data_IF_034015137498
#
_entry.id   IF_034015137498
#
_cell.length_a   1.000
_cell.length_b   1.000
_cell.length_c   1.000
_cell.angle_alpha   90.00
_cell.angle_beta   90.00
_cell.angle_gamma   90.00
#
_symmetry.space_group_name_H-M   'P 1'
#
loop_
_entity.id
_entity.type
_entity.pdbx_description
1 polymer ?
#
# COMPACT_ATOMS: atom_id res chain seq x y z
N UNK A 1 22.29 24.40 23.96
CA UNK A 1 21.69 25.04 22.77
C UNK A 1 22.28 24.51 21.49
N UNK A 2 23.28 24.76 21.30
CA UNK A 2 23.93 24.13 20.24
C UNK A 2 24.03 22.76 20.17
N UNK A 3 24.53 22.26 21.37
CA UNK A 3 24.88 20.71 21.32
C UNK A 3 23.46 20.15 20.43
N UNK A 4 22.42 20.35 20.97
CA UNK A 4 20.98 19.73 20.89
C UNK A 4 20.92 19.88 19.23
N UNK A 5 21.07 21.22 18.67
CA UNK A 5 20.77 21.31 16.87
C UNK A 5 21.52 20.60 16.18
N UNK A 6 22.95 20.18 16.70
CA UNK A 6 24.19 19.47 15.98
C UNK A 6 23.29 17.98 15.90
N UNK A 7 23.24 17.55 17.57
CA UNK A 7 22.35 16.36 17.56
C UNK A 7 21.54 15.88 16.92
N UNK A 8 20.55 16.96 16.90
CA UNK A 8 19.60 16.69 16.33
C UNK A 8 19.66 16.34 14.31
N UNK A 9 20.70 17.62 14.01
CA UNK A 9 20.80 17.31 12.23
C UNK A 9 21.53 15.75 12.08
N UNK A 10 22.49 15.57 13.07
CA UNK A 10 23.03 14.29 12.81
C UNK A 10 21.73 13.00 13.02
N UNK A 11 21.07 13.05 14.06
CA UNK A 11 20.07 12.14 13.96
C UNK A 11 18.84 11.92 12.59
N UNK A 12 18.39 13.18 12.48
CA UNK A 12 17.80 13.32 11.17
C UNK A 12 18.45 13.00 9.81
N UNK A 13 19.49 13.22 9.60
CA UNK A 13 20.82 12.99 8.70
C UNK A 13 20.68 11.91 8.71
N UNK A 14 21.56 10.75 9.79
CA UNK A 14 21.70 9.24 9.99
C UNK A 14 20.16 8.74 9.22
N UNK A 15 18.84 8.77 9.72
CA UNK A 15 18.14 8.72 9.33
C UNK A 15 17.08 8.12 8.34
N UNK A 16 17.54 9.39 7.50
CA UNK A 16 17.41 9.63 5.99
C UNK A 16 18.60 8.43 4.95
N UNK A 17 19.90 8.82 5.56
CA UNK A 17 20.67 7.80 5.22
C UNK A 17 20.18 6.30 5.63
N UNK A 18 20.28 5.89 6.46
CA UNK A 18 19.76 4.25 7.04
C UNK A 18 18.36 3.93 6.29
N UNK A 19 17.57 4.64 5.44
CA UNK A 19 16.33 4.29 4.90
C UNK A 19 17.01 4.11 3.46
N UNK A 20 17.95 4.92 3.07
CA UNK A 20 18.77 4.36 1.87
C UNK A 20 19.25 2.87 1.67
N UNK A 21 19.86 2.31 2.72
CA UNK A 21 20.33 1.06 2.82
C UNK A 21 19.59 0.07 2.16
N UNK A 22 19.29 -0.69 1.40
CA UNK A 22 18.04 -1.74 0.78
C UNK A 22 17.90 -2.82 1.21
N UNK A 23 18.43 -3.11 2.88
CA UNK A 23 18.37 -4.41 3.44
C UNK A 23 17.48 -4.46 3.99
N UNK A 24 16.39 -5.77 3.98
CA UNK A 24 15.04 -6.74 4.16
C UNK A 24 15.14 -6.55 5.98
N UNK A 25 16.06 -6.13 7.25
CA UNK A 25 16.21 -6.07 8.09
C UNK A 25 15.25 -4.97 8.67
N UNK A 26 14.53 -5.50 9.67
CA UNK A 26 13.07 -4.52 10.29
C UNK A 26 13.90 -2.65 10.61
N UNK A 27 15.72 -2.99 11.21
CA UNK A 27 15.77 -1.63 11.78
C UNK A 27 16.38 -0.49 10.78
N UNK A 28 16.33 -1.20 9.38
CA UNK A 28 16.86 -0.45 8.07
C UNK A 28 15.36 0.05 7.36
N UNK A 29 14.65 -0.84 7.50
CA UNK A 29 12.66 -0.41 7.08
C UNK A 29 11.71 0.43 7.66
N UNK A 30 12.07 0.59 9.17
CA UNK A 30 11.47 1.42 10.08
C UNK A 30 11.56 2.96 9.71
N UNK A 31 12.97 2.93 9.47
CA UNK A 31 13.01 4.65 8.54
C UNK A 31 12.32 5.08 7.24
N UNK A 32 11.96 3.61 6.37
CA UNK A 32 11.23 3.99 5.42
C UNK A 32 9.71 5.06 5.62
N UNK A 33 9.56 4.34 6.96
CA UNK A 33 7.61 5.20 7.12
C UNK A 33 7.82 6.09 7.70
N UNK A 34 8.52 6.95 7.87
CA UNK A 34 8.03 8.46 8.71
C UNK A 34 8.83 9.43 7.81
N UNK A 35 8.67 9.74 6.31
CA UNK A 35 9.17 10.54 5.60
C UNK A 35 8.25 11.79 5.62
N UNK A 36 7.46 12.09 5.93
CA UNK A 36 7.02 13.68 6.00
C UNK A 36 7.09 13.90 7.34
N UNK A 37 7.17 13.27 8.70
CA UNK A 37 7.72 13.62 9.54
C UNK A 37 9.08 13.88 9.97
N UNK A 38 10.16 13.21 8.79
CA UNK A 38 11.46 13.75 8.39
C UNK A 38 11.57 14.93 8.21
N UNK A 39 10.94 15.15 6.97
CA UNK A 39 10.51 16.56 6.15
C UNK A 39 10.29 17.31 7.30
N UNK A 40 9.82 17.43 7.91
CA UNK A 40 8.73 18.41 8.75
C UNK A 40 10.23 18.98 10.22
N UNK A 41 10.25 17.72 11.00
CA UNK A 41 11.65 17.78 11.42
C UNK A 41 12.66 18.35 11.20
N UNK A 42 13.18 17.84 9.78
CA UNK A 42 14.20 18.87 9.20
C UNK A 42 14.55 20.27 8.96
N UNK A 43 12.99 20.58 8.44
CA UNK A 43 12.66 21.94 7.98
C UNK A 43 12.57 23.04 9.63
N UNK A 44 12.39 22.00 10.68
CA UNK A 44 12.18 22.61 12.14
C UNK A 44 13.84 23.07 12.53
N UNK A 45 14.38 21.84 11.99
CA UNK A 45 15.75 21.99 12.38
C UNK A 45 16.45 22.51 11.53
N UNK A 46 16.55 22.81 10.07
CA UNK A 46 16.90 24.11 9.61
C UNK A 46 16.72 25.71 9.77
N UNK A 47 15.50 26.14 10.58
CA UNK A 47 15.41 27.10 11.12
C UNK A 47 15.79 27.26 12.40
N UNK A 48 15.61 26.20 13.37
CA UNK A 48 16.74 26.17 14.78
C UNK A 48 18.39 26.76 13.79
N UNK A 49 19.13 25.87 13.40
CA UNK A 49 19.67 26.47 13.05
C UNK A 49 20.22 27.85 12.03
N UNK A 50 19.49 28.40 11.59
CA UNK A 50 19.27 29.81 11.14
C UNK A 50 19.24 30.47 12.12
N UNK A 51 18.41 30.66 13.60
CA UNK A 51 17.89 31.44 14.54
C UNK A 51 18.86 31.33 15.24
N UNK A 52 19.16 30.28 15.68
CA UNK A 52 19.99 29.78 17.47
C UNK A 52 21.15 29.17 17.60
N UNK A 53 21.83 28.81 16.13
CA UNK A 53 23.09 28.19 15.89
C UNK A 53 24.24 29.29 15.65
N UNK A 54 25.04 29.56 16.82
CA UNK A 54 25.91 30.75 16.73
C UNK A 54 27.34 30.25 16.82
N UNK A 55 28.09 29.21 16.11
CA UNK A 55 28.90 28.52 15.87
C UNK A 55 30.05 29.17 14.90
N UNK A 56 30.92 28.30 14.90
CA UNK A 56 32.32 28.82 14.07
C UNK A 56 31.69 28.85 12.52
N UNK A 57 31.80 29.55 11.65
CA UNK A 57 31.26 30.06 10.41
C UNK A 57 31.45 28.92 10.08
N UNK A 58 32.56 28.31 9.68
CA UNK A 58 32.87 26.85 8.70
C UNK A 58 31.58 25.63 9.27
N UNK A 59 31.06 25.27 10.24
CA UNK A 59 30.45 24.09 10.84
C UNK A 59 28.63 24.76 10.59
N UNK A 60 28.40 26.41 10.53
CA UNK A 60 27.06 26.98 10.44
C UNK A 60 26.61 26.73 8.86
N UNK A 61 27.55 27.00 7.29
CA UNK A 61 27.54 26.30 6.75
C UNK A 61 27.19 25.43 6.19
N UNK A 62 28.27 24.70 6.93
CA UNK A 62 27.90 22.61 6.60
C UNK A 62 26.76 22.31 6.66
N UNK A 63 25.98 22.80 8.36
CA UNK A 63 24.68 22.31 8.52
C UNK A 63 23.86 22.64 7.69
N UNK A 64 23.86 23.82 7.71
CA UNK A 64 22.99 24.44 6.87
C UNK A 64 22.73 23.56 5.32
N UNK A 65 23.36 23.25 4.38
CA UNK A 65 24.18 22.65 3.37
C UNK A 65 23.37 21.39 3.48
N UNK A 66 23.77 20.85 4.04
CA UNK A 66 23.21 19.24 4.66
C UNK A 66 21.99 18.88 4.98
N UNK A 67 20.93 19.95 5.81
CA UNK A 67 20.04 19.82 5.95
C UNK A 67 19.50 20.27 4.69
N UNK A 68 19.41 21.12 3.62
CA UNK A 68 18.85 21.85 3.22
C UNK A 68 18.69 20.92 2.38
N UNK A 69 19.91 20.20 1.57
CA UNK A 69 20.27 18.76 0.57
C UNK A 69 18.99 17.71 1.30
N UNK A 70 18.98 17.68 2.53
CA UNK A 70 18.32 16.40 2.68
C UNK A 70 16.53 16.71 2.90
N UNK A 71 16.16 17.86 2.88
CA UNK A 71 14.99 18.60 2.98
C UNK A 71 14.52 18.36 1.34
N UNK A 72 15.74 18.54 0.60
CA UNK A 72 15.49 18.37 -0.69
C UNK A 72 15.27 17.13 -1.20
N UNK A 73 15.45 16.27 -0.79
CA UNK A 73 16.05 14.64 -1.02
C UNK A 73 14.53 14.26 -0.57
N UNK A 74 13.98 14.52 0.44
CA UNK A 74 12.73 14.16 1.33
C UNK A 74 11.51 14.30 0.40
N UNK A 75 11.72 15.42 0.00
CA UNK A 75 10.74 16.56 -0.57
C UNK A 75 10.67 15.71 -2.10
N UNK A 76 11.79 15.38 -2.73
CA UNK A 76 12.00 14.38 -4.13
C UNK A 76 11.23 13.67 -3.64
N UNK A 77 10.67 12.39 -2.73
CA UNK A 77 10.34 11.32 -2.41
C UNK A 77 8.86 11.37 -1.71
N UNK A 78 8.54 12.47 -1.69
CA UNK A 78 7.49 12.78 -1.05
C UNK A 78 6.61 13.06 -2.19
N UNK A 79 6.88 14.01 -3.72
CA UNK A 79 5.99 14.68 -3.92
C UNK A 79 5.31 14.02 -4.53
N UNK A 80 5.54 12.99 -5.13
CA UNK A 80 5.00 11.86 -6.03
C UNK A 80 3.41 11.33 -5.31
N UNK A 81 3.23 11.16 -4.33
CA UNK A 81 2.16 11.15 -3.30
C UNK A 81 1.25 12.63 -3.02
N UNK A 82 1.76 13.69 -3.29
CA UNK A 82 1.03 14.84 -3.16
C UNK A 82 0.38 15.31 -4.98
N UNK A 83 -0.46 15.88 -4.66
CA UNK A 83 -1.04 16.74 -5.78
C UNK A 83 -0.19 17.43 -6.74
N UNK A 84 0.67 17.39 -6.65
CA UNK A 84 2.03 18.29 -7.50
C UNK A 84 2.76 17.06 -8.11
N UNK A 85 2.77 15.81 -8.03
CA UNK A 85 3.36 14.39 -8.41
C UNK A 85 2.80 14.41 -9.93
N UNK A 86 2.93 13.64 -10.59
CA UNK A 86 3.00 13.10 -11.84
C UNK A 86 1.95 12.13 -11.31
N UNK A 87 0.50 12.07 -12.21
CA UNK A 87 -0.46 11.31 -11.77
C UNK A 87 -0.21 9.86 -12.79
N UNK A 88 -0.05 8.77 -12.34
CA UNK A 88 -0.25 7.45 -12.81
C UNK A 88 -1.39 7.37 -13.45
N UNK A 89 -2.33 6.80 -12.91
CA UNK A 89 -3.57 6.60 -13.31
C UNK A 89 -4.37 8.20 -13.80
N UNK A 90 -4.84 8.03 -14.71
CA UNK A 90 -5.90 9.26 -15.36
C UNK A 90 -6.88 9.27 -15.06
N UNK A 91 -7.68 10.14 -14.93
CA UNK A 91 -9.45 10.10 -14.19
C UNK A 91 -10.40 9.85 -15.24
N UNK A 92 -11.29 9.79 -14.85
CA UNK A 92 -12.34 9.07 -15.81
C UNK A 92 -13.21 10.57 -16.50
N UNK A 93 -13.47 10.55 -17.91
CA UNK A 93 -13.85 11.55 -18.19
C UNK A 93 -15.18 11.86 -18.46
N UNK A 94 -15.92 10.48 -18.77
CA UNK A 94 -17.22 10.02 -19.08
C UNK A 94 -17.50 8.84 -18.13
N UNK A 95 -18.19 8.80 -17.34
CA UNK A 95 -18.96 7.53 -16.22
C UNK A 95 -19.58 6.59 -17.31
N UNK A 96 -18.47 5.13 -17.50
CA UNK A 96 -19.85 4.27 -18.17
C UNK A 96 -19.81 2.98 -16.97
N UNK A 97 -21.30 3.08 -16.30
CA UNK A 97 -21.69 2.26 -15.42
C UNK A 97 -21.45 0.69 -15.39
N UNK A 98 -21.46 0.40 -16.37
CA UNK A 98 -21.07 -1.08 -17.10
C UNK A 98 -19.66 -1.78 -16.82
N UNK A 99 -19.26 -0.88 -17.20
CA UNK A 99 -17.54 -0.78 -16.76
C UNK A 99 -16.94 -0.28 -15.58
N UNK A 100 -17.39 0.16 -14.84
CA UNK A 100 -17.22 0.88 -13.13
C UNK A 100 -16.88 -0.68 -12.14
N UNK A 101 -16.42 -0.61 -11.78
CA UNK A 101 -15.91 -1.10 -10.30
C UNK A 101 -15.36 -0.59 -9.19
N UNK A 102 -16.44 -0.38 -8.15
CA UNK A 102 -15.79 -0.15 -7.23
C UNK A 102 -15.72 -0.95 -5.78
N UNK A 103 -14.37 -1.36 -5.36
CA UNK A 103 -13.45 -1.61 -3.99
C UNK A 103 -13.65 -1.09 -2.73
N UNK A 104 -14.07 -1.94 -1.65
CA UNK A 104 -13.69 -1.60 -0.85
C UNK A 104 -12.47 -2.36 0.86
N UNK A 105 -11.16 -1.87 0.84
CA UNK A 105 -10.31 -2.72 1.54
C UNK A 105 -10.47 -2.33 2.80
N UNK A 106 -10.15 -2.93 3.88
CA UNK A 106 -10.57 -3.35 5.34
C UNK A 106 -9.88 -4.27 6.19
N UNK A 107 -8.66 -3.69 6.42
CA UNK A 107 -8.36 -4.83 7.75
C UNK A 107 -8.94 -4.23 8.87
N UNK A 108 -9.39 -5.36 9.52
CA UNK A 108 -10.20 -4.71 10.34
C UNK A 108 -9.97 -4.72 11.83
N UNK A 109 -8.96 -5.30 11.93
CA UNK A 109 -8.10 -6.08 13.23
C UNK A 109 -8.88 -6.88 14.01
N UNK A 110 -7.99 -8.16 14.01
CA UNK A 110 -9.12 -9.01 14.59
C UNK A 110 -9.26 -9.21 16.23
N UNK A 111 -8.92 -8.26 17.09
CA UNK A 111 -9.31 -8.30 17.63
C UNK A 111 -10.30 -7.00 18.22
N UNK A 112 -10.70 -6.08 17.36
CA UNK A 112 -11.85 -5.47 17.28
C UNK A 112 -13.11 -6.53 17.13
N UNK A 113 -13.91 -5.58 18.10
CA UNK A 113 -15.48 -5.98 18.32
C UNK A 113 -16.74 -5.56 17.43
N UNK A 114 -16.25 -4.15 16.70
CA UNK A 114 -16.59 -3.32 16.78
C UNK A 114 -17.53 -3.64 14.65
N UNK A 115 -17.93 -4.83 14.08
CA UNK A 115 -18.58 -4.84 13.35
C UNK A 115 -20.27 -4.42 12.59
N UNK A 116 -20.11 -4.25 13.27
CA UNK A 116 -21.36 -3.00 13.22
C UNK A 116 -21.33 -2.07 12.71
N UNK A 117 -19.89 -1.17 13.19
CA UNK A 117 -19.41 0.00 12.71
C UNK A 117 -18.76 -0.31 11.11
N UNK A 118 -18.14 -1.75 11.17
CA UNK A 118 -17.60 -1.88 9.68
C UNK A 118 -19.07 -2.23 8.74
N UNK A 119 -20.12 -2.69 9.27
CA UNK A 119 -21.08 -3.00 8.04
C UNK A 119 -21.86 -1.88 7.71
N UNK A 120 -21.88 -0.80 8.91
CA UNK A 120 -22.51 0.26 8.72
C UNK A 120 -21.80 1.04 7.61
N UNK A 121 -20.20 1.35 7.49
CA UNK A 121 -19.25 1.44 6.76
C UNK A 121 -19.40 1.14 5.38
N UNK A 122 -19.54 -0.32 5.12
CA UNK A 122 -20.03 -0.87 3.61
C UNK A 122 -21.01 -0.67 3.12
N UNK A 123 -22.27 -0.62 3.91
CA UNK A 123 -23.44 -0.24 3.39
C UNK A 123 -23.78 1.06 3.01
N UNK A 124 -22.87 2.08 3.98
CA UNK A 124 -22.88 3.66 3.50
C UNK A 124 -22.33 3.91 2.00
N UNK A 125 -21.18 2.66 2.26
CA UNK A 125 -20.19 2.89 0.42
C UNK A 125 -20.68 2.07 -0.45
N UNK A 126 -22.20 1.30 -0.44
CA UNK A 126 -22.43 0.35 -1.05
C UNK A 126 -21.23 -0.58 -2.17
N UNK A 127 -20.20 -0.66 -1.83
CA UNK A 127 -18.98 -1.24 -3.31
C UNK A 127 -19.87 -2.38 -3.67
N UNK A 128 -18.82 -2.32 -4.97
CA UNK A 128 -18.96 -3.87 -5.78
C UNK A 128 -18.57 -5.01 -4.90
N UNK A 129 -17.15 -4.69 -4.49
CA UNK A 129 -16.64 -6.02 -3.60
C UNK A 129 -15.75 -5.25 -2.35
N UNK A 130 -16.00 -6.29 -1.72
CA UNK A 130 -15.16 -5.31 0.15
C UNK A 130 -14.53 -7.32 0.38
N UNK A 131 -13.53 -6.36 0.30
CA UNK A 131 -12.32 -7.19 0.81
C UNK A 131 -12.03 -6.97 2.81
N UNK A 132 -12.12 -7.73 3.48
CA UNK A 132 -12.30 -7.63 4.81
C UNK A 132 -10.68 -8.59 5.29
N UNK A 133 -9.83 -7.67 5.99
CA UNK A 133 -8.46 -8.94 6.21
C UNK A 133 -8.62 -8.59 7.62
N UNK A 134 -7.59 -9.71 8.18
CA UNK A 134 -7.49 -10.09 9.69
C UNK A 134 -8.81 -10.49 10.57
N UNK A 135 -9.63 -11.55 9.73
CA UNK A 135 -11.04 -11.94 9.89
C UNK A 135 -10.66 -13.29 10.88
N UNK A 136 -11.45 -13.46 11.55
CA UNK A 136 -11.40 -14.61 12.13
C UNK A 136 -13.01 -15.31 12.03
N UNK A 137 -13.17 -16.59 13.01
CA UNK A 137 -14.89 -17.10 12.94
C UNK A 137 -15.56 -16.19 13.00
N UNK A 138 -15.47 -15.63 14.43
CA UNK A 138 -16.29 -13.84 14.71
C UNK A 138 -16.82 -13.37 13.37
N UNK A 139 -15.97 -12.62 12.99
CA UNK A 139 -15.85 -11.98 12.05
C UNK A 139 -16.50 -12.31 10.75
N UNK A 140 -16.29 -13.54 10.48
CA UNK A 140 -17.34 -14.47 9.55
C UNK A 140 -18.66 -14.39 9.51
N UNK A 141 -18.70 -14.61 10.99
CA UNK A 141 -20.20 -14.55 11.76
C UNK A 141 -20.98 -13.92 11.59
N UNK A 142 -20.79 -12.50 12.17
CA UNK A 142 -20.84 -11.53 12.35
C UNK A 142 -21.54 -10.06 10.77
N UNK A 143 -20.53 -11.00 10.49
CA UNK A 143 -20.45 -10.39 8.90
C UNK A 143 -21.20 -10.97 7.83
N UNK A 144 -22.07 -11.87 7.86
CA UNK A 144 -22.76 -13.09 7.24
C UNK A 144 -23.69 -12.17 6.62
N UNK A 145 -24.45 -11.48 7.25
CA UNK A 145 -25.56 -10.60 6.48
C UNK A 145 -24.85 -10.03 5.13
N UNK A 146 -23.56 -9.99 5.02
CA UNK A 146 -23.46 -9.42 3.51
C UNK A 146 -23.96 -10.36 2.34
N UNK A 147 -24.14 -11.51 2.72
CA UNK A 147 -24.79 -12.29 1.35
C UNK A 147 -26.05 -11.96 1.25
N UNK A 148 -26.61 -11.29 1.49
CA UNK A 148 -27.94 -10.89 0.99
C UNK A 148 -27.77 -10.23 -0.10
N UNK A 149 -26.42 -9.46 -0.03
CA UNK A 149 -26.39 -8.13 -0.88
C UNK A 149 -25.11 -8.85 -2.09
N UNK A 150 -24.29 -8.98 -1.34
CA UNK A 150 -23.07 -9.78 -2.23
C UNK A 150 -23.00 -10.97 -2.37
N UNK A 151 -23.97 -11.65 -3.48
CA UNK A 151 -23.95 -13.18 -3.97
C UNK A 151 -23.19 -13.89 -3.91
N UNK A 152 -21.59 -13.28 -4.32
CA UNK A 152 -20.67 -14.31 -4.62
C UNK A 152 -19.48 -13.69 -3.51
N UNK A 153 -19.09 -14.99 -2.92
CA UNK A 153 -18.01 -14.97 -2.17
C UNK A 153 -17.19 -16.06 -1.86
N UNK A 154 -15.59 -15.82 -1.56
CA UNK A 154 -14.52 -16.23 -1.13
C UNK A 154 -14.32 -15.89 0.66
N UNK A 155 -14.30 -17.03 1.39
CA UNK A 155 -14.24 -16.99 2.95
C UNK A 155 -13.42 -17.57 3.66
N UNK A 156 -12.24 -17.50 4.47
CA UNK A 156 -11.04 -17.70 4.71
C UNK A 156 -10.69 -16.97 6.40
N UNK A 157 -11.89 -17.43 6.98
CA UNK A 157 -11.16 -16.87 8.42
C UNK A 157 -10.21 -17.97 9.01
N UNK A 158 -9.06 -17.29 9.52
CA UNK A 158 -8.40 -18.08 10.04
C UNK A 158 -7.79 -16.78 11.52
N UNK A 159 -7.66 -17.91 12.28
CA UNK A 159 -7.30 -17.29 14.15
C UNK A 159 -5.67 -16.70 14.11
N UNK A 160 -5.26 -16.80 13.28
CA UNK A 160 -3.39 -16.49 13.14
C UNK A 160 -3.45 -15.00 12.58
N UNK A 161 -4.48 -13.42 12.71
CA UNK A 161 -4.42 -12.47 11.98
C UNK A 161 -4.57 -12.58 10.29
N UNK A 162 -4.23 -13.93 10.04
CA UNK A 162 -4.24 -13.43 7.90
C UNK A 162 -5.10 -13.80 7.30
N UNK A 163 -6.37 -14.38 8.02
CA UNK A 163 -8.00 -14.80 7.73
C UNK A 163 -8.63 -13.34 6.29
N UNK A 164 -8.89 -13.82 5.95
CA UNK A 164 -9.50 -13.29 4.62
C UNK A 164 -11.03 -13.53 4.34
N UNK A 165 -12.35 -12.48 4.11
CA UNK A 165 -13.30 -12.56 3.19
C UNK A 165 -13.29 -11.42 2.65
N UNK A 166 -13.90 -12.27 0.94
CA UNK A 166 -14.04 -11.33 0.06
C UNK A 166 -15.53 -11.67 -0.45
N UNK A 167 -16.34 -10.38 -0.37
CA UNK A 167 -17.65 -10.13 -0.75
C UNK A 167 -17.68 -9.49 -2.22
N UNK A 168 -18.43 -9.70 -3.23
CA UNK A 168 -18.58 -9.65 -4.70
C UNK A 168 -20.48 -9.65 -5.08
N UNK A 169 -20.57 -8.50 -5.10
CA UNK A 169 -22.30 -8.08 -6.22
C UNK A 169 -21.75 -8.79 -7.71
N UNK A 170 -20.57 -8.58 -8.22
CA UNK A 170 -20.67 -9.35 -9.09
C UNK A 170 -19.54 -10.93 -9.51
N UNK A 171 -20.39 -11.39 -10.08
CA UNK A 171 -19.55 -12.79 -10.72
C UNK A 171 -18.41 -13.31 -9.91
N UNK A 172 -17.91 -14.17 -9.49
CA UNK A 172 -16.51 -14.33 -9.42
C UNK A 172 -16.02 -15.86 -9.98
N UNK A 173 -14.96 -15.81 -10.47
CA UNK A 173 -14.69 -16.56 -11.79
C UNK A 173 -13.80 -17.64 -11.68
N UNK A 174 -13.55 -18.69 -11.26
CA UNK A 174 -12.54 -19.80 -11.14
C UNK A 174 -11.71 -19.09 -9.88
N UNK A 175 -12.40 -18.82 -8.62
CA UNK A 175 -11.51 -18.29 -7.19
C UNK A 175 -10.96 -19.49 -6.52
N UNK A 176 -9.57 -19.02 -6.67
CA UNK A 176 -8.38 -19.93 -5.94
C UNK A 176 -8.05 -19.24 -4.98
N UNK A 177 -7.41 -19.98 -3.54
CA UNK A 177 -6.60 -19.81 -2.51
C UNK A 177 -5.87 -20.50 -2.42
N UNK A 178 -4.73 -19.69 -2.71
CA UNK A 178 -3.45 -19.76 -2.62
C UNK A 178 -2.36 -19.49 -1.78
N UNK A 179 -1.22 -20.27 -1.00
CA UNK A 179 -0.62 -19.95 -0.02
C UNK A 179 0.97 -19.84 -1.17
N UNK A 180 1.47 -18.77 -1.60
CA UNK A 180 2.19 -18.67 -2.31
C UNK A 180 3.93 -18.73 -2.03
N UNK A 181 3.92 -18.17 -0.72
CA UNK A 181 5.21 -18.30 0.12
C UNK A 181 5.46 -18.87 1.72
N UNK A 182 4.45 -18.68 1.94
CA UNK A 182 4.14 -19.05 3.60
C UNK A 182 2.54 -19.97 3.47
N UNK A 183 2.86 -21.14 4.37
CA UNK A 183 1.95 -22.59 4.57
C UNK A 183 0.28 -22.08 5.40
N UNK A 184 -0.30 -20.76 6.04
CA UNK A 184 -0.69 -19.94 6.47
C UNK A 184 -1.27 -18.99 6.33
N UNK A 185 -0.80 -17.94 5.18
CA UNK A 185 -0.79 -16.90 4.88
C UNK A 185 -1.98 -17.16 3.15
N UNK A 186 -3.00 -17.20 3.84
CA UNK A 186 -3.72 -17.09 2.12
C UNK A 186 -3.38 -15.79 1.40
N UNK A 187 -3.72 -15.86 0.37
CA UNK A 187 -4.08 -15.35 -0.54
C UNK A 187 -5.34 -15.92 -1.79
N UNK A 188 -6.43 -14.48 -2.20
CA UNK A 188 -7.22 -14.94 -3.29
C UNK A 188 -7.03 -14.46 -4.68
N UNK A 189 -7.25 -15.36 -4.84
CA UNK A 189 -6.97 -15.54 -6.70
C UNK A 189 -8.30 -15.45 -7.61
N UNK A 190 -9.05 -14.53 -8.03
CA UNK A 190 -10.08 -15.11 -8.84
C UNK A 190 -10.04 -14.17 -9.98
N UNK A 191 -11.28 -14.61 -11.43
CA UNK A 191 -11.53 -13.75 -12.31
C UNK A 191 -12.75 -12.60 -11.83
N UNK A 192 -12.96 -11.65 -12.38
CA UNK A 192 -14.64 -10.52 -11.86
C UNK A 192 -15.16 -9.99 -13.00
N UNK A 193 -16.02 -10.57 -13.33
CA UNK A 193 -16.62 -10.20 -14.15
C UNK A 193 -17.57 -9.21 -13.95
N UNK A 194 -17.43 -7.74 -15.11
CA UNK A 194 -17.54 -6.70 -15.13
C UNK A 194 -19.35 -6.93 -15.90
N UNK A 195 -19.68 -6.00 -15.69
CA UNK A 195 -21.40 -6.03 -15.93
C UNK A 195 -21.69 -5.77 -17.88
N UNK A 196 -20.44 -5.62 -17.98
CA UNK A 196 -20.31 -5.22 -19.86
C UNK A 196 -19.93 -6.91 -19.76
N UNK A 197 -19.80 -7.80 -19.58
CA UNK A 197 -19.20 -9.21 -19.86
C UNK A 197 -17.47 -8.80 -19.69
N UNK A 198 -16.66 -8.04 -19.33
CA UNK A 198 -15.54 -8.12 -19.26
C UNK A 198 -14.85 -8.58 -18.44
N UNK A 199 -13.94 -9.63 -18.26
CA UNK A 199 -13.31 -10.62 -17.00
C UNK A 199 -11.88 -10.14 -16.79
N UNK A 200 -11.63 -9.10 -15.51
CA UNK A 200 -10.90 -8.70 -14.42
C UNK A 200 -10.04 -9.66 -13.88
N UNK A 201 -9.06 -9.71 -13.62
CA UNK A 201 -8.08 -10.95 -12.86
C UNK A 201 -7.93 -9.57 -11.35
N UNK A 202 -8.44 -10.47 -10.59
CA UNK A 202 -7.89 -10.02 -8.82
C UNK A 202 -7.32 -11.11 -8.08
N UNK A 203 -6.11 -10.12 -7.40
CA UNK A 203 -5.35 -10.92 -6.60
C UNK A 203 -5.52 -10.07 -5.08
N UNK A 204 -6.04 -10.69 -3.73
CA UNK A 204 -5.87 -10.29 -2.63
C UNK A 204 -4.53 -10.60 -1.76
N UNK A 205 -4.04 -9.86 -1.45
CA UNK A 205 -3.04 -10.14 -0.44
C UNK A 205 -2.78 -9.60 0.75
N UNK A 206 -1.97 -10.35 1.90
CA UNK A 206 -2.02 -9.80 3.13
C UNK A 206 -0.55 -10.62 3.82
N UNK A 207 0.65 -10.07 3.25
CA UNK A 207 1.51 -10.73 3.15
C UNK A 207 2.23 -10.50 4.90
N UNK A 208 2.76 -10.71 5.73
CA UNK A 208 3.47 -10.85 7.07
C UNK A 208 4.05 -9.56 6.74
N UNK A 209 3.91 -8.72 8.38
CA UNK A 209 4.91 -7.65 8.03
C UNK A 209 6.46 -7.95 8.74
N UNK A 210 7.03 -7.05 8.24
CA UNK A 210 8.52 -7.40 8.92
C UNK A 210 8.63 -6.50 10.92
N UNK A 211 8.35 -7.23 11.66
CA UNK A 211 8.15 -7.35 13.13
C UNK A 211 9.15 -7.61 13.60
N UNK A 212 10.10 -7.20 14.82
CA UNK A 212 10.62 -8.11 15.66
C UNK A 212 10.50 -9.33 16.36
N UNK A 213 8.86 -9.30 16.85
CA UNK A 213 8.56 -10.01 17.46
C UNK A 213 7.53 -11.46 17.23
N UNK A 214 7.58 -11.21 15.30
CA UNK A 214 7.24 -12.22 14.00
C UNK A 214 8.19 -12.16 13.38
N UNK A 215 8.48 -11.44 12.22
CA UNK A 215 8.95 -11.94 11.46
C UNK A 215 10.28 -10.49 11.25
N UNK A 216 11.52 -10.85 11.48
CA UNK A 216 12.30 -9.53 12.10
C UNK A 216 12.86 -9.50 9.98
N UNK A 217 12.77 -9.55 9.51
CA UNK A 217 12.72 -9.77 7.96
C UNK A 217 11.68 -9.49 7.21
N UNK A 218 11.62 -8.53 6.08
CA UNK A 218 10.93 -8.65 5.02
C UNK A 218 10.51 -9.68 3.61
N UNK A 219 11.55 -10.68 4.13
CA UNK A 219 11.90 -11.67 2.90
C UNK A 219 11.06 -11.96 2.26
N UNK A 220 9.88 -13.18 3.37
CA UNK A 220 8.93 -13.68 2.62
C UNK A 220 7.52 -12.29 2.06
N UNK A 221 7.46 -11.54 2.35
CA UNK A 221 6.85 -10.47 2.22
C UNK A 221 7.06 -9.95 0.60
N UNK A 222 8.48 -9.87 0.76
CA UNK A 222 8.98 -9.34 -0.90
C UNK A 222 8.57 -9.90 -1.69
N UNK A 223 8.80 -11.68 -1.32
CA UNK A 223 8.86 -12.60 -2.08
C UNK A 223 7.37 -12.92 -2.72
N UNK A 224 6.47 -12.37 -1.88
CA UNK A 224 5.09 -12.67 -2.32
C UNK A 224 4.45 -11.72 -3.26
N UNK A 225 5.22 -10.61 -3.03
CA UNK A 225 4.57 -9.23 -3.54
C UNK A 225 5.44 -9.39 -5.44
N UNK A 226 7.02 -10.03 -5.70
CA UNK A 226 6.98 -10.37 -6.70
C UNK A 226 6.63 -11.52 -7.25
N UNK A 227 5.92 -12.31 -6.69
CA UNK A 227 5.72 -13.55 -7.17
C UNK A 227 4.12 -13.13 -7.80
N UNK A 228 3.64 -12.27 -7.55
CA UNK A 228 2.21 -11.50 -7.95
C UNK A 228 2.49 -11.06 -8.82
N UNK A 229 3.23 -10.01 -9.04
CA UNK A 229 3.90 -9.26 -10.20
C UNK A 229 4.23 -10.05 -10.89
N UNK A 230 5.06 -11.19 -11.18
CA UNK A 230 5.26 -11.98 -12.63
C UNK A 230 3.76 -12.75 -12.82
N UNK A 231 3.17 -13.36 -12.03
CA UNK A 231 1.72 -13.47 -12.34
C UNK A 231 0.49 -12.50 -13.16
N UNK A 232 0.61 -10.70 -12.56
CA UNK A 232 0.07 -9.65 -12.97
C UNK A 232 0.64 -9.54 -14.46
N UNK A 233 2.10 -9.72 -14.38
CA UNK A 233 2.86 -9.20 -16.14
C UNK A 233 2.16 -10.38 -16.84
N UNK A 234 2.16 -11.47 -16.57
CA UNK A 234 1.87 -12.72 -17.35
C UNK A 234 0.50 -12.93 -17.94
N UNK A 235 -0.18 -11.65 -17.48
CA UNK A 235 -1.55 -12.03 -17.16
C UNK A 235 -2.22 -11.21 -18.47
N UNK A 236 -3.37 -11.67 -19.09
CA UNK A 236 -4.15 -11.40 -20.39
C UNK A 236 -5.04 -10.56 -20.04
N UNK A 237 -5.73 -10.58 -18.76
CA UNK A 237 -7.36 -9.99 -18.40
C UNK A 237 -6.54 -8.60 -17.95
N UNK A 238 -7.21 -7.29 -17.86
CA UNK A 238 -7.00 -6.30 -16.62
C UNK A 238 -6.83 -6.59 -15.55
N UNK A 239 -5.83 -6.47 -14.43
CA UNK A 239 -5.29 -6.89 -13.41
C UNK A 239 -5.71 -5.69 -12.49
N UNK A 240 -5.85 -6.25 -11.15
CA UNK A 240 -6.25 -5.35 -10.04
C UNK A 240 -5.58 -6.63 -8.39
N UNK A 241 -4.65 -5.78 -8.18
CA UNK A 241 -4.11 -6.35 -6.83
C UNK A 241 -4.51 -5.44 -5.36
N UNK A 242 -4.90 -6.06 -4.29
CA UNK A 242 -5.50 -5.34 -3.16
C UNK A 242 -4.87 -5.86 -2.24
N UNK A 243 -5.29 -5.39 -1.02
CA UNK A 243 -5.13 -6.07 0.28
C UNK A 243 -3.62 -4.82 1.25
N UNK A 244 -3.85 -5.19 2.26
CA UNK A 244 -2.42 -4.89 2.92
C UNK A 244 -1.40 -5.34 3.10
N UNK A 245 -0.40 -4.93 2.38
CA UNK A 245 1.07 -4.89 1.89
C UNK A 245 2.22 -4.81 3.15
N UNK A 246 1.43 -4.43 4.25
CA UNK A 246 2.26 -4.13 5.65
C UNK A 246 3.67 -3.28 4.92
N UNK A 247 3.45 -2.54 4.03
CA UNK A 247 4.66 -1.31 3.53
C UNK A 247 4.05 -0.44 2.89
N UNK A 248 5.41 0.55 3.05
CA UNK A 248 4.18 2.11 2.64
C UNK A 248 4.73 2.22 1.21
N UNK A 249 3.48 2.66 1.15
CA UNK A 249 3.89 2.93 -0.92
C UNK A 249 4.66 3.25 -1.94
N UNK A 250 6.05 4.45 -0.98
CA UNK A 250 7.26 4.43 -1.16
C UNK A 250 8.06 3.76 -1.05
N UNK A 251 8.03 3.15 -0.25
CA UNK A 251 9.12 1.57 -0.27
C UNK A 251 9.86 1.65 -1.23
N UNK A 252 10.90 0.92 -1.40
CA UNK A 252 11.58 0.39 -2.62
C UNK A 252 11.39 -1.01 -2.94
N UNK A 253 10.45 -1.68 -1.96
CA UNK A 253 9.77 -2.92 -2.54
C UNK A 253 8.60 -2.26 -3.54
N UNK A 254 7.67 -1.47 -2.70
CA UNK A 254 6.51 -0.94 -3.31
C UNK A 254 7.18 -1.18 -4.76
N UNK A 255 8.06 -0.11 -5.13
CA UNK A 255 8.36 0.40 -6.58
C UNK A 255 8.73 -0.22 -7.22
N UNK A 256 9.49 -1.51 -6.94
CA UNK A 256 9.99 -2.90 -7.78
C UNK A 256 8.79 -3.61 -7.94
N UNK A 257 7.67 -3.78 -6.99
CA UNK A 257 6.62 -4.45 -7.51
C UNK A 257 6.13 -3.80 -8.65
N UNK A 258 5.69 -2.13 -8.45
CA UNK A 258 4.88 -1.42 -9.33
C UNK A 258 6.15 -1.88 -10.92
N UNK A 259 7.08 -1.80 -10.91
CA UNK A 259 8.18 -2.43 -12.14
C UNK A 259 8.15 -3.22 -12.54
N UNK A 260 8.02 -4.53 -11.75
CA UNK A 260 7.74 -5.58 -12.19
C UNK A 260 6.87 -6.25 -12.96
N UNK A 261 5.34 -5.96 -12.25
CA UNK A 261 3.93 -5.63 -12.37
C UNK A 261 3.85 -5.08 -13.73
N UNK A 262 4.01 -4.19 -14.04
CA UNK A 262 3.64 -3.03 -14.89
C UNK A 262 2.54 -2.33 -14.51
N UNK A 263 2.02 -2.81 -13.37
CA UNK A 263 0.72 -2.03 -12.32
C UNK A 263 1.21 -0.67 -12.34
N UNK A 264 -0.29 0.37 -12.10
CA UNK A 264 0.09 1.43 -11.43
C UNK A 264 -0.79 1.94 -9.94
N UNK A 265 0.12 3.35 -9.45
CA UNK A 265 -0.50 3.34 -8.29
C UNK A 265 -1.38 4.26 -8.35
N UNK A 266 -2.75 3.99 -8.20
CA UNK A 266 -3.76 5.34 -8.01
C UNK A 266 -3.82 6.71 -6.86
N UNK A 267 -2.80 6.34 -6.21
CA UNK A 267 -2.25 7.03 -4.97
C UNK A 267 -1.60 8.68 -5.47
N UNK A 268 -0.21 7.98 -6.36
CA UNK A 268 0.34 9.01 -7.15
C UNK A 268 -0.32 10.03 -7.66
N UNK A 269 0.46 11.08 -6.96
CA UNK A 269 -0.10 12.66 -8.06
C UNK A 269 -1.53 13.05 -7.40
N UNK A 270 -1.78 12.19 -6.16
CA UNK A 270 -2.96 12.91 -5.65
C UNK A 270 -2.74 12.84 -3.93
N UNK A 271 -2.46 12.01 -3.08
CA UNK A 271 -2.44 11.77 -1.85
C UNK A 271 -1.95 10.55 -1.19
N UNK A 272 -1.41 10.99 0.40
CA UNK A 272 -0.90 9.36 1.06
C UNK A 272 -1.80 8.55 1.08
N UNK A 273 -2.92 9.18 1.67
CA UNK A 273 -4.47 7.38 1.65
C UNK A 273 -3.73 6.61 2.79
N UNK A 274 -3.37 7.89 4.35
CA UNK A 274 -2.95 6.80 5.27
C UNK A 274 -3.67 6.06 6.15
N UNK A 275 -3.62 4.70 6.03
CA UNK A 275 -4.26 3.54 6.31
C UNK A 275 -4.07 3.49 8.36
N UNK A 276 -3.00 3.23 8.19
CA UNK A 276 -2.24 2.66 9.56
C UNK A 276 -1.31 3.85 10.13
N UNK A 277 -1.08 3.88 11.64
CA UNK A 277 -2.34 3.47 12.48
C UNK A 277 -3.21 4.50 13.09
N UNK A 278 -4.38 3.90 12.67
CA UNK A 278 -5.74 4.95 12.89
C UNK A 278 -5.98 5.74 14.44
N UNK A 279 -4.90 4.94 15.48
CA UNK A 279 -5.31 6.12 16.91
C UNK A 279 -4.26 6.87 16.54
N UNK A 280 -2.77 7.17 16.11
CA UNK A 280 -1.83 7.72 16.03
C UNK A 280 -1.37 8.93 14.80
N UNK A 281 -2.27 9.65 14.91
CA UNK A 281 -3.01 11.10 13.89
C UNK A 281 -1.49 11.68 13.26
N UNK A 282 -0.27 11.44 13.85
CA UNK A 282 0.78 11.98 13.51
C UNK A 282 1.62 10.73 12.98
N UNK A 283 1.63 9.69 13.16
CA UNK A 283 2.47 8.32 13.12
C UNK A 283 1.31 7.37 11.84
N UNK A 284 0.51 7.80 10.74
CA UNK A 284 0.41 7.27 9.57
C UNK A 284 0.64 6.98 8.70
N UNK A 285 0.43 5.92 7.71
CA UNK A 285 1.27 5.46 6.54
C UNK A 285 0.25 4.84 5.89
N UNK A 286 0.25 4.81 4.53
CA UNK A 286 -0.62 3.94 3.99
C UNK A 286 -0.46 2.49 3.29
N UNK A 287 -0.95 1.40 3.91
CA UNK A 287 -0.24 -0.27 4.07
C UNK A 287 -1.15 -0.67 3.25
N UNK A 288 -2.26 -0.43 3.27
CA UNK A 288 -3.65 -0.95 2.40
C UNK A 288 -3.17 -0.37 0.70
N UNK A 289 -3.09 -1.22 0.00
CA UNK A 289 -2.94 -1.24 -1.49
C UNK A 289 -4.02 -1.51 -2.23
N UNK A 290 -4.21 -1.02 -3.51
CA UNK A 290 -5.03 -1.02 -4.50
C UNK A 290 -4.20 -0.86 -6.18
N UNK A 291 -3.55 -1.73 -6.47
CA UNK A 291 -2.37 -1.34 -7.74
C UNK A 291 -3.30 -1.71 -8.81
N UNK A 292 -3.25 -0.89 -9.99
CA UNK A 292 -3.90 -1.28 -11.34
C UNK A 292 -3.31 -1.59 -12.32
N UNK A 293 -3.95 -2.51 -13.50
CA UNK A 293 -3.31 -2.19 -15.00
C UNK A 293 -3.78 -1.08 -15.68
N UNK A 294 -2.86 -0.63 -16.82
CA UNK A 294 -2.66 0.39 -17.39
C UNK A 294 -4.11 0.74 -18.21
N UNK A 295 -5.17 -0.67 -18.17
CA UNK A 295 -6.85 -0.29 -18.91
C UNK A 295 -7.43 0.04 -17.74
N UNK A 296 -7.26 0.69 -16.15
CA UNK A 296 -8.02 1.44 -15.39
C UNK A 296 -8.02 3.18 -15.86
N UNK A 297 -8.96 3.58 -15.67
CA UNK A 297 -9.26 5.00 -15.11
C UNK A 297 -10.00 5.40 -13.60
N UNK A 298 -8.83 5.84 -13.11
CA UNK A 298 -9.72 6.53 -11.69
C UNK A 298 -10.80 7.54 -11.43
N UNK A 299 -11.34 6.11 -10.95
CA UNK A 299 -13.39 7.70 -10.64
C UNK A 299 -13.02 8.80 -9.02
N UNK A 300 -12.45 7.72 -8.57
CA UNK A 300 -12.43 8.08 -6.71
C UNK A 300 -11.47 6.97 -6.18
N UNK A 301 -10.58 7.97 -5.19
CA UNK A 301 -9.89 7.28 -4.20
C UNK A 301 -10.40 7.85 -3.10
N UNK A 302 -10.60 7.21 -1.74
CA UNK A 302 -10.60 7.80 -0.49
C UNK A 302 -10.60 6.82 0.33
N UNK A 303 -10.05 7.94 2.02
CA UNK A 303 -10.10 7.13 3.40
C UNK A 303 -11.15 7.19 3.76
N UNK A 304 -11.99 5.68 4.54
CA UNK A 304 -13.38 6.09 4.61
C UNK A 304 -13.34 6.13 6.15
N UNK A 305 -14.32 6.27 6.98
CA UNK A 305 -14.63 6.46 7.92
C UNK A 305 -14.02 4.95 8.83
N UNK A 306 -13.31 4.92 10.21
CA UNK A 306 -12.61 3.63 10.97
C UNK A 306 -14.03 3.65 11.92
N UNK A 307 -14.03 2.39 12.16
CA UNK A 307 -14.97 1.72 12.80
C UNK A 307 -14.12 1.03 14.47
N UNK A 308 -13.12 1.79 15.19
CA UNK A 308 -12.48 0.97 15.92
C UNK A 308 -11.50 0.00 15.67
N UNK A 309 -11.17 -0.12 14.44
CA UNK A 309 -9.86 -0.84 13.90
C UNK A 309 -8.73 0.22 13.88
N UNK A 310 -7.43 -0.54 14.23
CA UNK A 310 -5.97 0.31 13.61
C UNK A 310 -5.90 1.08 12.33
N UNK A 311 -6.43 0.43 11.41
CA UNK A 311 -6.52 0.84 10.08
C UNK A 311 -7.58 1.25 9.42
N UNK A 312 -8.00 2.62 8.61
CA UNK A 312 -8.94 3.01 8.26
C UNK A 312 -9.36 2.42 6.76
N UNK A 313 -10.64 1.99 6.23
CA UNK A 313 -10.86 1.46 5.33
C UNK A 313 -10.52 2.27 3.91
N UNK A 314 -9.85 1.55 2.83
CA UNK A 314 -9.33 2.19 1.49
C UNK A 314 -11.12 2.36 1.02
N UNK A 315 -11.20 3.19 0.08
CA UNK A 315 -12.28 3.11 -0.58
C UNK A 315 -11.60 3.59 -2.26
N UNK A 316 -11.95 2.67 -3.02
CA UNK A 316 -11.44 2.64 -4.53
C UNK A 316 -12.56 2.57 -5.79
N UNK A 317 -12.95 3.57 -6.36
CA UNK A 317 -13.56 3.32 -7.79
C UNK A 317 -13.13 3.54 -9.32
N UNK A 318 -12.95 2.09 -9.62
CA UNK A 318 -12.02 2.08 -11.33
C UNK A 318 -13.23 2.14 -12.03
N UNK A 319 -12.51 2.76 -13.44
CA UNK A 319 -13.65 2.05 -14.83
C UNK A 319 -12.55 1.37 -15.85
N UNK A 320 -12.67 0.45 -16.00
CA UNK A 320 -12.30 0.47 -17.47
C UNK A 320 -12.17 0.39 -18.45
N UNK A 321 -11.56 0.94 -19.58
CA UNK A 321 -11.05 1.55 -21.02
C UNK A 321 -10.31 0.80 -20.95
N UNK A 322 -10.27 0.09 -22.31
CA UNK A 322 -9.31 -0.87 -22.94
C UNK A 322 -8.25 0.25 -24.17
N UNK A 323 -8.77 1.68 -23.92
CA UNK A 323 -7.55 2.83 -24.33
C UNK A 323 -7.13 3.26 -23.56
N UNK A 324 -7.21 2.88 -22.58
CA UNK A 324 -6.64 4.00 -21.40
C UNK A 324 -5.28 3.42 -21.35
N UNK A 325 -4.89 2.16 -21.74
CA UNK A 325 -3.39 1.91 -21.66
C UNK A 325 -2.76 2.18 -22.76
N UNK A 326 -3.30 3.30 -23.89
CA UNK A 326 -2.55 4.35 -24.52
C UNK A 326 -2.22 5.16 -24.08
N UNK A 327 -3.01 5.90 -22.74
CA UNK A 327 -2.90 6.61 -22.17
C UNK A 327 -2.13 7.05 -20.77
N UNK A 328 -1.49 6.12 -20.48
CA UNK A 328 -0.85 5.97 -19.49
C UNK A 328 0.12 4.77 -19.00
N UNK A 329 1.38 5.11 -18.98
CA UNK A 329 2.51 4.17 -18.94
C UNK A 329 3.16 3.98 -17.47
N UNK A 330 3.40 2.40 -17.58
CA UNK A 330 3.68 2.05 -16.49
C UNK A 330 5.02 2.32 -16.39
N UNK A 331 5.94 1.99 -14.70
CA UNK A 331 7.04 2.18 -14.87
C UNK A 331 7.95 0.69 -15.35
N UNK A 332 9.40 1.30 -16.04
CA UNK A 332 10.21 0.47 -16.68
C UNK A 332 10.83 -0.03 -15.54
N UNK A 333 11.78 -1.42 -15.30
CA UNK A 333 12.48 -2.23 -14.22
C UNK A 333 13.62 -1.58 -15.75
N UNK A 334 14.86 -1.82 -14.69
CA UNK A 334 16.34 -1.11 -14.96
C UNK A 334 16.98 -2.37 -15.06
N UNK A 335 18.25 -3.09 -14.96
CA UNK A 335 18.93 -4.37 -15.15
C UNK A 335 19.34 -4.74 -13.66
N UNK A 336 19.30 -3.34 -12.29
CA UNK A 336 19.39 -3.99 -11.46
C UNK A 336 18.11 -3.87 -11.01
N UNK A 337 17.36 -3.66 -11.12
CA UNK A 337 15.55 -4.03 -10.69
C UNK A 337 15.42 -5.46 -10.76
N UNK A 338 15.64 -5.74 -12.32
CA UNK A 338 15.57 -7.73 -12.67
C UNK A 338 16.57 -7.89 -11.72
N UNK A 339 17.73 -7.71 -11.31
CA UNK A 339 18.09 -8.86 -10.40
C UNK A 339 18.29 -8.75 -9.92
N UNK A 340 17.44 -8.15 -8.83
CA UNK A 340 16.87 -8.09 -7.25
C UNK A 340 15.94 -8.46 -7.18
N UNK A 341 15.21 -8.73 -8.27
CA UNK A 341 13.95 -9.10 -7.99
C UNK A 341 13.71 -10.94 -8.44
N UNK A 342 14.60 -11.23 -9.32
CA UNK A 342 15.24 -12.30 -9.66
C UNK A 342 15.74 -13.06 -8.26
N UNK A 343 16.63 -12.02 -7.42
CA UNK A 343 17.45 -12.48 -6.09
C UNK A 343 16.26 -12.91 -4.90
N UNK A 344 15.34 -11.96 -4.65
CA UNK A 344 14.07 -11.94 -3.76
C UNK A 344 13.41 -13.17 -4.07
N UNK A 345 12.93 -13.35 -5.38
CA UNK A 345 11.95 -14.56 -5.60
C UNK A 345 12.75 -15.94 -5.42
N UNK A 346 14.01 -16.22 -5.21
CA UNK A 346 14.57 -17.41 -5.35
C UNK A 346 14.92 -17.48 -3.71
N UNK A 347 14.62 -16.86 -3.00
CA UNK A 347 14.89 -16.64 -1.89
C UNK A 347 13.77 -18.17 -1.27
N UNK A 348 14.47 -19.41 -0.58
CA UNK A 348 14.17 -20.17 0.25
C UNK A 348 13.58 -20.07 1.62
N UNK A 349 12.49 -20.05 1.79
CA UNK A 349 12.24 -19.97 3.69
C UNK A 349 12.10 -20.76 3.92
N UNK A 350 12.79 -21.06 4.79
CA UNK A 350 13.44 -22.51 5.94
C UNK A 350 11.88 -22.58 6.59
N UNK A 351 11.43 -23.41 6.27
CA UNK A 351 10.42 -23.92 7.27
C UNK A 351 10.35 -24.72 9.03
#
# INVERSE_FOLDING_TARGET
MHAFIITLSILLLSFTLLSIVKHDYWTFRIFDYPRLQKLVLSIICLLLIIFFYHGQLLYYWLLIGLVTLNIGYLFIQIVPFTPLGKKQVIRVTTAIPTQSLSIMIANVYQDNTNSKGCLQEIHKNDPDLVLLLETNQRWDTETRELENTYKFHVRIPLENTYGMLLYSKLELIASEILYLVEKDIPSIHTGVMLKNGMRIQLYALHPTPPVPNENPRSTERDQELLLTADLAQKCKDPVIVIGDMNDVAWSYTTELFLKMSGLLDPRRGRGFFNSFHAHYPIMRFPLDHAFISTDFKLKQIKRLANFDSDHFPIYIDLQYEKKASLQQEAMEPDAEDIAIAAEKKAYITSD
#
